data_IF_241571625303
#
_entry.id   IF_241571625303
#
_cell.length_a   1.000
_cell.length_b   1.000
_cell.length_c   1.000
_cell.angle_alpha   90.00
_cell.angle_beta   90.00
_cell.angle_gamma   90.00
#
_symmetry.space_group_name_H-M   'P 1'
#
loop_
_entity.id
_entity.type
_entity.pdbx_description
1 polymer ?
#
# COMPACT_ATOMS: atom_id res chain seq x y z
N UNK A 1 -20.80 -2.96 2.37
CA UNK A 1 -21.00 -1.82 2.64
C UNK A 1 -20.22 -0.46 1.74
N UNK A 2 -18.69 -0.88 2.32
CA UNK A 2 -17.71 -0.01 1.23
C UNK A 2 -18.06 0.39 0.09
N UNK A 3 -18.47 -0.81 -0.71
CA UNK A 3 -18.72 -0.59 -2.49
C UNK A 3 -19.53 -0.02 -2.52
N UNK A 4 -20.90 0.17 -1.82
CA UNK A 4 -21.77 0.92 -2.06
C UNK A 4 -21.65 2.51 -1.88
N UNK A 5 -20.61 2.57 -0.91
CA UNK A 5 -19.98 4.37 0.20
C UNK A 5 -19.48 5.04 -1.21
N UNK A 6 -18.67 3.94 -1.87
CA UNK A 6 -17.87 4.24 -3.20
C UNK A 6 -18.74 4.76 -4.58
N UNK A 7 -19.61 3.67 -4.92
CA UNK A 7 -20.49 3.41 -5.94
C UNK A 7 -21.16 5.37 -5.91
N UNK A 8 -22.02 5.32 -4.98
CA UNK A 8 -22.79 6.79 -4.52
C UNK A 8 -21.84 7.84 -5.56
N UNK A 9 -20.86 8.18 -4.75
CA UNK A 9 -20.15 9.53 -5.34
C UNK A 9 -20.01 9.10 -6.98
N UNK A 10 -19.06 7.80 -7.03
CA UNK A 10 -18.73 7.92 -8.62
C UNK A 10 -20.16 8.14 -9.28
N UNK A 11 -21.07 7.98 -9.04
CA UNK A 11 -22.53 7.78 -9.98
C UNK A 11 -23.08 9.12 -10.34
N UNK A 12 -23.11 9.87 -9.09
CA UNK A 12 -23.39 11.65 -8.57
C UNK A 12 -22.12 12.30 -9.74
N UNK A 13 -21.09 11.86 -9.38
CA UNK A 13 -19.99 12.54 -10.83
C UNK A 13 -20.05 12.32 -12.00
N UNK A 14 -20.53 11.37 -12.26
CA UNK A 14 -20.69 11.01 -13.64
C UNK A 14 -22.24 11.77 -14.26
N UNK A 15 -22.73 11.72 -13.19
CA UNK A 15 -23.84 12.30 -13.95
C UNK A 15 -23.86 13.67 -13.80
N UNK A 16 -23.41 14.13 -13.03
CA UNK A 16 -22.97 15.68 -12.97
C UNK A 16 -22.15 15.77 -14.25
N UNK A 17 -21.18 14.91 -14.77
CA UNK A 17 -19.99 15.67 -15.75
C UNK A 17 -21.43 15.29 -16.88
N UNK A 18 -22.23 14.04 -17.18
CA UNK A 18 -23.26 14.56 -18.19
C UNK A 18 -23.80 15.63 -18.28
N UNK A 19 -24.69 15.70 -17.26
CA UNK A 19 -25.39 16.93 -17.26
C UNK A 19 -24.61 18.35 -17.29
N UNK A 20 -23.75 18.56 -16.92
CA UNK A 20 -23.06 19.76 -17.41
C UNK A 20 -23.15 20.02 -18.84
N UNK A 21 -22.71 18.56 -19.42
CA UNK A 21 -22.81 19.24 -21.22
C UNK A 21 -23.98 19.27 -21.85
N UNK A 22 -25.43 19.47 -21.16
CA UNK A 22 -26.87 19.95 -21.42
C UNK A 22 -26.84 21.65 -21.16
N UNK A 23 -26.36 21.98 -19.97
CA UNK A 23 -26.32 23.09 -19.06
C UNK A 23 -25.94 24.46 -19.46
N UNK A 24 -24.24 24.38 -20.14
CA UNK A 24 -23.09 24.78 -20.33
C UNK A 24 -23.26 25.16 -21.82
N UNK A 25 -23.30 26.56 -22.37
CA UNK A 25 -23.22 26.88 -23.68
C UNK A 25 -21.90 27.23 -23.97
N UNK A 26 -21.02 27.44 -22.99
CA UNK A 26 -19.72 27.63 -23.28
C UNK A 26 -18.77 26.52 -23.08
N UNK A 27 -18.67 24.95 -23.43
CA UNK A 27 -18.01 23.83 -23.70
C UNK A 27 -16.93 24.20 -22.99
N UNK A 28 -16.33 24.38 -23.71
CA UNK A 28 -14.63 24.98 -23.97
C UNK A 28 -14.38 25.87 -22.29
N UNK A 29 -14.80 26.52 -22.15
CA UNK A 29 -14.32 27.44 -20.87
C UNK A 29 -15.07 26.56 -19.58
N UNK A 30 -16.00 25.66 -19.45
CA UNK A 30 -16.24 25.18 -18.84
C UNK A 30 -15.02 23.89 -18.24
N UNK A 31 -14.81 23.08 -19.33
CA UNK A 31 -13.97 22.42 -19.78
C UNK A 31 -12.72 22.22 -18.56
N UNK A 32 -12.17 23.48 -19.69
CA UNK A 32 -11.21 24.20 -19.14
C UNK A 32 -10.74 24.58 -17.42
N UNK A 33 -12.16 25.57 -17.09
CA UNK A 33 -12.01 26.23 -15.71
C UNK A 33 -12.47 25.04 -14.79
N UNK A 34 -13.46 24.22 -14.86
CA UNK A 34 -13.92 23.54 -13.78
C UNK A 34 -13.65 21.88 -13.92
N UNK A 35 -13.54 21.20 -14.88
CA UNK A 35 -13.17 20.18 -15.07
C UNK A 35 -11.68 19.30 -15.12
N UNK A 36 -10.96 20.79 -15.90
CA UNK A 36 -9.69 19.70 -15.90
C UNK A 36 -9.04 20.20 -14.21
N UNK A 37 -9.44 21.14 -13.56
CA UNK A 37 -8.79 21.66 -12.26
C UNK A 37 -9.23 20.45 -11.23
N UNK A 38 -10.23 19.79 -11.39
CA UNK A 38 -10.82 18.76 -10.81
C UNK A 38 -10.34 17.74 -10.87
N UNK A 39 -10.10 17.18 -12.19
CA UNK A 39 -9.00 15.86 -12.67
C UNK A 39 -7.98 15.84 -11.82
N UNK A 40 -6.84 17.62 -11.90
CA UNK A 40 -5.93 17.48 -11.50
C UNK A 40 -5.72 17.25 -10.04
N UNK A 41 -7.01 18.03 -9.54
CA UNK A 41 -6.98 17.47 -7.86
C UNK A 41 -6.97 16.41 -7.24
N UNK A 42 -8.13 15.74 -8.48
CA UNK A 42 -8.19 14.08 -8.13
C UNK A 42 -6.92 13.09 -7.68
N UNK A 43 -6.20 13.41 -8.91
CA UNK A 43 -4.97 13.34 -9.38
C UNK A 43 -3.98 13.26 -7.90
N UNK A 44 -3.89 14.61 -7.97
CA UNK A 44 -2.96 14.89 -6.55
C UNK A 44 -2.99 14.56 -5.27
N UNK A 45 -4.53 14.17 -5.01
CA UNK A 45 -5.20 13.64 -3.67
C UNK A 45 -4.67 12.17 -3.94
N UNK A 46 -4.63 11.26 -5.32
CA UNK A 46 -4.60 9.91 -5.37
C UNK A 46 -2.72 9.87 -4.83
N UNK A 47 -2.13 10.71 -5.26
CA UNK A 47 -0.74 10.86 -5.50
C UNK A 47 -0.19 11.07 -3.91
N UNK A 48 -0.71 12.23 -2.97
CA UNK A 48 -0.74 12.44 -1.57
C UNK A 48 -1.04 11.63 -0.86
N UNK A 49 -2.02 10.46 -0.88
CA UNK A 49 -2.81 9.40 -0.38
C UNK A 49 -1.97 8.47 -0.77
N UNK A 50 -1.03 7.63 -1.76
CA UNK A 50 -0.15 6.86 -1.84
C UNK A 50 1.43 7.47 -1.11
N UNK A 51 1.57 8.23 -1.15
CA UNK A 51 2.99 8.97 -0.55
C UNK A 51 2.74 8.86 0.74
N UNK A 52 1.59 9.12 1.33
CA UNK A 52 1.01 9.11 2.81
C UNK A 52 1.18 7.46 3.03
N UNK A 53 0.68 6.99 2.55
CA UNK A 53 0.69 4.85 2.55
C UNK A 53 2.10 4.54 2.77
N UNK A 54 2.96 4.88 1.68
CA UNK A 54 4.12 4.42 2.11
C UNK A 54 5.02 5.01 2.88
N UNK A 55 4.65 6.20 3.35
CA UNK A 55 5.63 6.60 4.45
C UNK A 55 4.91 5.79 5.83
N UNK A 56 4.15 5.75 5.61
CA UNK A 56 3.54 5.34 7.38
C UNK A 56 3.89 3.92 7.27
N UNK A 57 4.09 2.94 6.44
CA UNK A 57 4.54 1.38 6.04
C UNK A 57 5.98 1.61 6.16
N UNK A 58 7.03 2.14 5.55
CA UNK A 58 8.20 2.73 5.91
C UNK A 58 8.56 2.97 7.57
N UNK A 59 7.70 3.73 8.10
CA UNK A 59 8.21 4.68 9.35
C UNK A 59 7.89 3.21 10.19
N UNK A 60 6.38 2.30 10.42
CA UNK A 60 5.74 1.50 11.25
C UNK A 60 6.92 0.31 10.96
N UNK A 61 7.83 0.37 9.74
CA UNK A 61 8.80 -1.33 9.75
C UNK A 61 9.68 -0.87 9.81
N UNK A 62 10.05 0.11 9.88
CA UNK A 62 11.07 0.69 10.44
C UNK A 62 11.47 0.56 11.98
N UNK A 63 10.48 0.55 12.90
CA UNK A 63 10.34 0.40 14.38
C UNK A 63 10.33 -1.33 14.80
N UNK A 64 10.26 -2.27 13.88
CA UNK A 64 10.77 -3.38 13.74
C UNK A 64 12.37 -4.10 12.95
N UNK A 65 12.50 -2.81 12.61
CA UNK A 65 13.91 -3.44 12.18
C UNK A 65 14.74 -2.53 12.96
N UNK A 66 14.71 -1.49 13.80
CA UNK A 66 15.34 -1.10 15.08
C UNK A 66 14.78 -2.56 15.92
N UNK A 67 14.27 -3.19 16.15
CA UNK A 67 14.20 -4.18 16.85
C UNK A 67 14.29 -5.11 16.71
N UNK A 68 15.49 -5.31 15.39
CA UNK A 68 16.06 -6.79 14.82
C UNK A 68 15.06 -7.18 13.76
N UNK A 69 13.88 -7.43 13.53
CA UNK A 69 13.20 -8.44 12.88
C UNK A 69 13.31 -7.74 11.27
N UNK A 70 13.98 -6.34 11.01
CA UNK A 70 14.27 -6.38 9.05
C UNK A 70 15.32 -5.81 9.56
N UNK A 71 16.25 -5.83 8.45
CA UNK A 71 17.45 -4.91 7.78
C UNK A 71 16.76 -3.45 7.10
N UNK A 72 17.27 -2.59 7.05
CA UNK A 72 16.69 -1.48 6.45
C UNK A 72 16.33 -1.24 5.63
N UNK A 73 17.47 -2.08 4.17
CA UNK A 73 17.34 -2.54 3.11
C UNK A 73 15.91 -3.09 2.69
N UNK A 74 15.59 -4.19 3.52
CA UNK A 74 14.03 -5.28 3.63
C UNK A 74 13.35 -3.73 3.70
N UNK A 75 12.93 -2.94 4.91
CA UNK A 75 11.99 -1.97 4.57
C UNK A 75 11.53 -1.07 3.82
N UNK A 76 12.93 -0.49 3.45
CA UNK A 76 13.09 0.40 1.75
C UNK A 76 12.31 -0.76 0.57
N UNK A 77 12.31 -1.75 0.23
CA UNK A 77 11.78 -2.96 -0.17
C UNK A 77 10.23 -2.88 -0.38
N UNK A 78 10.40 -3.74 1.19
CA UNK A 78 8.87 -4.02 1.56
C UNK A 78 7.91 -2.49 1.62
N UNK A 79 8.25 -1.15 1.74
CA UNK A 79 7.51 0.08 2.02
C UNK A 79 7.32 0.42 0.45
N UNK A 80 8.25 0.12 -0.36
CA UNK A 80 7.99 1.09 -1.79
C UNK A 80 7.21 0.12 -2.84
N UNK A 81 6.41 0.79 -3.63
CA UNK A 81 5.84 -0.06 -5.17
C UNK A 81 6.73 -1.03 -5.38
N UNK A 82 7.66 0.52 -6.19
CA UNK A 82 9.04 -0.02 -6.87
C UNK A 82 9.78 -1.24 -6.11
N UNK A 83 9.91 -1.19 -5.30
CA UNK A 83 10.87 -2.18 -4.27
C UNK A 83 10.26 -4.00 -4.30
N UNK A 84 8.82 -3.51 -3.94
CA UNK A 84 8.09 -4.76 -4.42
C UNK A 84 8.04 -5.52 -5.55
N UNK A 85 7.87 -4.55 -6.60
CA UNK A 85 8.04 -5.03 -8.12
C UNK A 85 9.30 -5.23 -7.85
N UNK A 86 10.74 -4.95 -7.76
CA UNK A 86 11.82 -5.50 -8.04
C UNK A 86 12.07 -7.26 -6.97
N UNK A 87 11.29 -7.08 -5.74
CA UNK A 87 11.51 -8.38 -4.62
C UNK A 87 11.06 -9.32 -5.97
N UNK A 88 9.50 -8.90 -6.33
CA UNK A 88 8.61 -10.12 -6.88
C UNK A 88 9.26 -10.91 -8.36
N UNK A 89 9.97 -9.94 -9.10
CA UNK A 89 10.84 -10.06 -9.97
C UNK A 89 12.29 -10.64 -9.85
N UNK A 90 12.78 -11.03 -8.74
CA UNK A 90 14.07 -11.50 -8.38
C UNK A 90 13.34 -12.44 -7.57
N UNK A 91 12.36 -12.97 -7.55
CA UNK A 91 11.60 -14.40 -6.52
C UNK A 91 11.37 -15.29 -7.65
N UNK A 92 10.68 -14.77 -8.86
CA UNK A 92 9.75 -15.51 -9.92
C UNK A 92 11.03 -16.57 -10.63
N UNK A 93 12.14 -16.28 -10.85
CA UNK A 93 12.67 -16.98 -11.35
C UNK A 93 13.50 -18.23 -10.72
N UNK A 94 13.33 -18.02 -9.52
CA UNK A 94 13.88 -18.73 -8.00
C UNK A 94 12.67 -19.88 -7.67
N UNK A 95 11.73 -19.47 -8.23
CA UNK A 95 10.55 -20.24 -7.61
C UNK A 95 9.97 -19.85 -6.24
N UNK A 96 10.26 -18.73 -6.08
CA UNK A 96 9.71 -17.98 -4.79
C UNK A 96 8.76 -17.03 -5.04
N UNK A 97 8.24 -17.20 -6.29
CA UNK A 97 7.18 -15.65 -6.35
C UNK A 97 5.81 -16.48 -5.18
N UNK A 98 5.52 -17.40 -4.90
CA UNK A 98 4.49 -17.41 -3.95
C UNK A 98 4.71 -16.72 -2.64
N UNK A 99 6.26 -17.39 -2.19
CA UNK A 99 6.10 -17.01 -0.36
C UNK A 99 6.98 -15.75 -0.67
N UNK A 100 6.94 -14.53 -1.49
CA UNK A 100 7.31 -13.50 -1.82
C UNK A 100 6.19 -12.51 -1.36
N UNK A 101 5.24 -13.14 -2.06
CA UNK A 101 3.82 -12.57 -2.09
C UNK A 101 3.43 -12.45 -0.72
N UNK A 102 3.35 -13.75 -0.12
CA UNK A 102 3.09 -13.82 0.93
C UNK A 102 3.96 -12.92 2.09
N UNK A 103 4.84 -12.58 1.91
CA UNK A 103 5.86 -11.93 2.35
C UNK A 103 5.60 -9.94 2.31
N UNK A 104 5.79 -9.77 1.73
CA UNK A 104 5.33 -8.56 1.03
C UNK A 104 3.77 -8.13 1.58
N UNK A 105 2.38 -9.09 1.55
CA UNK A 105 1.40 -8.77 1.76
C UNK A 105 1.61 -8.63 4.11
N UNK A 106 2.19 -10.01 4.36
CA UNK A 106 2.05 -9.93 6.11
C UNK A 106 2.94 -9.03 6.38
N UNK A 107 4.15 -8.52 5.63
CA UNK A 107 4.73 -7.14 6.25
C UNK A 107 3.96 -5.53 5.80
N UNK A 108 3.55 -5.63 4.87
CA UNK A 108 2.57 -4.27 5.04
C UNK A 108 0.90 -4.44 5.86
N UNK A 109 0.82 -5.62 5.96
CA UNK A 109 -0.22 -5.84 7.19
C UNK A 109 -0.19 -5.51 8.54
N UNK A 110 1.43 -5.72 9.02
CA UNK A 110 2.12 -5.88 10.29
C UNK A 110 2.02 -4.25 10.47
N UNK A 111 2.48 -3.57 9.24
CA UNK A 111 2.77 -2.35 9.20
C UNK A 111 1.52 -1.30 9.66
N UNK A 112 0.70 -2.02 9.04
CA UNK A 112 -0.63 -1.61 9.30
C UNK A 112 -1.51 -1.83 10.71
N UNK A 113 -1.32 -2.51 11.25
CA UNK A 113 -1.20 -3.46 12.35
C UNK A 113 -0.76 -2.86 13.68
N UNK A 114 0.37 -2.30 13.49
CA UNK A 114 1.38 -1.29 14.39
C UNK A 114 0.74 -0.20 14.17
N UNK A 115 0.16 0.18 13.20
CA UNK A 115 -0.31 1.79 13.30
C UNK A 115 -1.69 1.73 14.03
N UNK A 116 -2.98 0.66 14.00
CA UNK A 116 -3.67 0.56 14.74
C UNK A 116 -3.42 0.25 16.57
N UNK A 117 -2.03 -0.35 16.65
CA UNK A 117 -1.98 -0.24 17.94
C UNK A 117 -1.47 1.41 18.45
N UNK A 118 -0.85 2.14 17.55
CA UNK A 118 -0.29 3.16 18.25
C UNK A 118 -1.20 3.92 18.28
N UNK A 119 -2.56 4.14 17.37
CA UNK A 119 -3.50 5.15 17.42
C UNK A 119 -4.40 4.70 18.46
N UNK A 120 -4.15 4.26 19.24
CA UNK A 120 -5.31 3.25 20.27
C UNK A 120 -6.35 2.43 19.67
N UNK A 121 -6.73 2.72 18.16
CA UNK A 121 -8.02 1.47 17.86
C UNK A 121 -7.71 -0.11 18.04
N UNK A 122 -8.79 -1.07 18.63
CA UNK A 122 -8.93 -1.98 18.95
C UNK A 122 -7.03 -2.78 19.49
N UNK A 123 -6.78 -2.33 20.59
CA UNK A 123 -5.43 -3.07 20.84
C UNK A 123 -5.27 -4.11 21.26
N UNK A 124 -6.08 -4.77 21.52
CA UNK A 124 -6.16 -6.34 22.31
C UNK A 124 -5.82 -7.44 21.01
N UNK A 125 -6.69 -7.16 19.76
CA UNK A 125 -7.36 -8.33 19.00
C UNK A 125 -6.11 -7.72 18.23
N UNK A 126 -5.57 -6.42 17.84
CA UNK A 126 -4.42 -6.08 16.96
C UNK A 126 -2.92 -6.63 17.67
N UNK A 127 -2.85 -6.59 18.92
CA UNK A 127 -1.33 -7.32 19.56
C UNK A 127 -1.66 -8.62 19.26
N UNK A 128 -2.49 -9.90 19.25
CA UNK A 128 -2.46 -11.29 18.55
C UNK A 128 -1.95 -11.02 16.99
N UNK A 129 -3.06 -10.33 16.43
CA UNK A 129 -2.34 -10.06 14.82
C UNK A 129 -1.43 -10.01 14.59
N UNK A 130 -0.95 -9.09 15.12
CA UNK A 130 0.59 -8.36 15.07
C UNK A 130 1.59 -9.94 15.64
N UNK A 131 1.46 -10.40 17.06
CA UNK A 131 2.43 -12.00 17.22
C UNK A 131 2.57 -12.90 16.29
N UNK A 132 0.81 -13.28 15.51
CA UNK A 132 0.69 -13.95 14.88
C UNK A 132 1.86 -13.38 13.30
N UNK A 133 1.11 -12.37 12.70
CA UNK A 133 1.78 -11.49 11.38
C UNK A 133 3.39 -11.80 11.90
N UNK A 134 4.44 -11.52 12.91
CA UNK A 134 6.02 -11.74 13.42
C UNK A 134 6.29 -13.40 13.24
N UNK A 135 5.02 -14.41 13.52
CA UNK A 135 5.19 -15.77 13.52
C UNK A 135 5.50 -15.96 12.25
N UNK A 136 4.44 -15.76 11.18
CA UNK A 136 4.67 -15.90 9.90
C UNK A 136 5.95 -15.27 8.43
N UNK A 137 5.93 -14.42 9.43
CA UNK A 137 7.51 -13.03 8.31
C UNK A 137 8.32 -13.73 8.75
N UNK A 138 8.71 -14.35 10.18
CA UNK A 138 9.43 -15.12 10.56
C UNK A 138 9.90 -16.79 9.45
N UNK A 139 9.15 -17.18 9.46
CA UNK A 139 9.11 -18.61 8.69
C UNK A 139 9.11 -18.05 6.96
N UNK A 140 8.78 -17.62 6.06
CA UNK A 140 8.35 -17.17 5.44
C UNK A 140 9.89 -16.29 4.61
N UNK A 141 10.52 -15.78 6.03
CA UNK A 141 12.58 -15.67 5.87
C UNK A 141 12.93 -16.66 5.59
N UNK A 142 12.65 -17.58 6.44
CA UNK A 142 13.37 -18.57 6.53
C UNK A 142 13.32 -19.51 5.43
N UNK A 143 12.27 -19.27 4.00
CA UNK A 143 11.95 -20.22 3.51
C UNK A 143 12.47 -19.70 2.17
N UNK A 144 12.75 -17.89 2.02
CA UNK A 144 13.20 -17.27 1.30
C UNK A 144 14.90 -17.29 1.81
N UNK A 145 15.25 -17.76 2.66
CA UNK A 145 17.13 -17.90 2.81
C UNK A 145 17.51 -19.39 2.62
N UNK A 146 16.48 -20.44 2.78
CA UNK A 146 16.79 -21.43 2.43
C UNK A 146 17.31 -21.75 0.63
N UNK A 147 17.14 -21.05 0.37
CA UNK A 147 16.69 -21.03 -1.61
C UNK A 147 18.56 -20.59 -1.77
N UNK A 148 19.33 -21.64 -2.48
CA UNK A 148 21.17 -21.77 -2.99
C UNK A 148 20.84 -20.41 -3.75
N UNK A 149 21.60 -19.39 -3.42
CA UNK A 149 21.74 -18.09 -3.71
C UNK A 149 20.97 -16.74 -3.70
N UNK A 150 20.54 -16.85 -2.85
CA UNK A 150 19.25 -16.03 -1.73
C UNK A 150 20.49 -15.05 -0.91
N UNK A 151 21.50 -15.41 -0.86
CA UNK A 151 22.37 -14.20 -0.03
C UNK A 151 22.19 -12.58 -0.54
N UNK A 152 21.52 -12.27 0.40
CA UNK A 152 21.75 -10.46 0.63
C UNK A 152 23.09 -10.18 -0.20
N UNK A 153 22.73 -9.11 -1.38
CA UNK A 153 24.21 -8.41 -1.50
C UNK A 153 24.15 -7.47 -0.60
N UNK A 154 25.57 -7.61 -0.15
CA UNK A 154 25.30 -6.55 1.43
C UNK A 154 25.82 -4.91 1.16
#
# INVERSE_FOLDING_TARGET
VFAIIGWIPAVLLHAFWNASLAFVSDFYGYYLLVQVPLFVLAIVMVVVLRRREVRLTQMRLAEYAAAGWFNPGEVAILATPAGRRQARTWAGPRGLGPVMRLYIRDATRLALTRNRIVVGRDRGSAQLDEAALLARIAQERAQIAAEPGSAPAG
#
